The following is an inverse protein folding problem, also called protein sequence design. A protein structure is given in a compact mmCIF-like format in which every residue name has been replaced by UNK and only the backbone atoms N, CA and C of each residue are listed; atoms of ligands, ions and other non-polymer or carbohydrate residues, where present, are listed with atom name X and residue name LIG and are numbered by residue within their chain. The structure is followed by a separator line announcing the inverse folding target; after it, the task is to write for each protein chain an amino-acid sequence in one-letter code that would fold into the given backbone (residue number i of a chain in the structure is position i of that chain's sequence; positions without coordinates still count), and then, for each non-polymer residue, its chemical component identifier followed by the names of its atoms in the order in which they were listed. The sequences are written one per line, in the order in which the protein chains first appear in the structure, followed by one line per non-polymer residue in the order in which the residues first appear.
data_IF_842110250697
#
_entry.id   IF_842110250697
#
_cell.length_a   1.000
_cell.length_b   1.000
_cell.length_c   1.000
_cell.angle_alpha   90.00
_cell.angle_beta   90.00
_cell.angle_gamma   90.00
#
_symmetry.space_group_name_H-M   'P 1'
#
loop_
_entity.id
_entity.type
_entity.pdbx_description
1 polymer ?
#
# COMPACT_ATOMS: atom_id res chain seq x y z
N UNK A 1 -1.89 -8.28 -22.73
CA UNK A 1 -1.75 -8.63 -21.89
C UNK A 1 -2.81 -7.95 -20.99
N UNK A 2 -2.57 -8.13 -19.86
CA UNK A 2 -3.64 -7.33 -19.08
C UNK A 2 -2.29 -6.15 -18.65
N UNK A 3 -3.37 -4.88 -18.46
CA UNK A 3 -2.69 -3.55 -17.99
C UNK A 3 -2.63 -4.08 -15.97
N UNK A 4 -1.44 -3.19 -16.09
CA UNK A 4 -1.55 -3.31 -13.99
C UNK A 4 -0.96 -1.79 -13.65
N UNK A 5 -1.54 -2.04 -12.68
CA UNK A 5 -1.75 -0.97 -11.11
C UNK A 5 -1.02 -1.14 -10.36
N UNK A 6 -0.23 -0.58 -9.55
CA UNK A 6 0.42 -0.42 -8.39
C UNK A 6 -0.27 0.55 -7.75
N UNK A 7 -1.32 0.33 -6.54
CA UNK A 7 -2.24 0.65 -5.64
C UNK A 7 -0.89 1.08 -4.06
N UNK A 8 -1.09 2.72 -4.30
CA UNK A 8 -0.82 3.01 -2.41
C UNK A 8 -1.86 1.97 -1.63
N UNK A 9 -1.57 1.49 -0.80
CA UNK A 9 -2.59 0.91 -0.33
C UNK A 9 -2.49 0.56 1.50
N UNK A 10 -3.52 1.00 1.62
CA UNK A 10 -3.51 1.52 3.24
C UNK A 10 -3.47 -0.14 4.53
N UNK A 11 -4.11 -1.25 3.66
CA UNK A 11 -4.92 -1.65 3.81
C UNK A 11 -6.77 -1.66 4.96
N UNK A 12 -6.87 -0.74 4.43
CA UNK A 12 -8.42 0.08 4.69
C UNK A 12 -9.64 -0.66 4.03
N UNK A 13 -10.36 -0.51 4.50
CA UNK A 13 -11.78 -1.03 3.71
C UNK A 13 -11.86 -0.94 2.24
N UNK A 14 -11.83 0.66 2.10
CA UNK A 14 -12.14 1.61 1.05
C UNK A 14 -10.94 0.97 -0.26
N UNK A 15 -9.80 0.87 0.14
CA UNK A 15 -8.72 0.50 -0.64
C UNK A 15 -8.39 -0.68 -0.88
N UNK A 16 -9.61 -1.82 0.34
CA UNK A 16 -9.69 -3.11 0.02
C UNK A 16 -10.61 -3.72 -1.52
N UNK A 17 -11.81 -3.01 -1.06
CA UNK A 17 -12.78 -2.60 -2.12
C UNK A 17 -11.85 -2.28 -3.47
N UNK A 18 -11.07 -1.06 -3.56
CA UNK A 18 -10.93 -0.60 -4.58
C UNK A 18 -9.84 -1.76 -5.53
N UNK A 19 -9.09 -2.61 -4.80
CA UNK A 19 -8.52 -3.61 -5.41
C UNK A 19 -9.14 -4.69 -6.52
N UNK A 20 -10.50 -4.88 -5.99
CA UNK A 20 -11.72 -5.85 -6.43
C UNK A 20 -12.63 -5.11 -7.64
N UNK A 21 -13.00 -3.98 -6.84
CA UNK A 21 -13.23 -3.32 -8.17
C UNK A 21 -12.88 -2.81 -9.19
N UNK A 22 -11.68 -2.59 -9.76
CA UNK A 22 -10.39 -1.81 -10.31
C UNK A 22 -10.46 -3.58 -11.31
N UNK A 23 -10.24 -4.45 -10.25
CA UNK A 23 -10.21 -5.87 -11.31
C UNK A 23 -11.04 -5.80 -12.23
N UNK A 24 -12.91 -5.85 -11.47
CA UNK A 24 -13.96 -6.33 -11.83
C UNK A 24 -14.15 -5.24 -13.63
N UNK A 25 -14.13 -3.75 -13.03
CA UNK A 25 -14.74 -2.99 -13.68
C UNK A 25 -13.32 -2.51 -14.68
N UNK A 26 -12.15 -2.98 -15.03
CA UNK A 26 -11.08 -2.53 -15.67
C UNK A 26 -10.29 -3.64 -16.09
N UNK A 27 -10.59 -4.95 -15.64
CA UNK A 27 -9.70 -5.72 -16.26
C UNK A 27 -8.50 -5.72 -16.23
N UNK A 28 -8.08 -4.70 -14.72
CA UNK A 28 -6.66 -4.79 -14.73
C UNK A 28 -5.81 -5.63 -13.58
N UNK A 29 -4.63 -6.58 -13.79
CA UNK A 29 -3.79 -6.59 -12.72
C UNK A 29 -3.58 -5.76 -11.72
N UNK A 30 -3.92 -5.95 -9.92
CA UNK A 30 -3.46 -5.01 -9.62
C UNK A 30 -2.04 -5.58 -8.52
N UNK A 31 -1.16 -4.67 -7.97
CA UNK A 31 -0.22 -5.21 -6.68
C UNK A 31 -0.81 -3.90 -6.02
N UNK A 32 -0.59 -4.42 -4.68
CA UNK A 32 -0.81 -3.81 -3.66
C UNK A 32 0.29 -2.81 -2.79
N UNK A 33 0.92 -1.99 -2.46
CA UNK A 33 2.31 -1.80 -1.98
C UNK A 33 1.84 -1.01 -0.71
N UNK A 34 1.85 -1.53 0.73
CA UNK A 34 1.90 -0.75 1.53
C UNK A 34 2.94 -0.45 1.97
N UNK A 35 3.37 1.11 2.37
CA UNK A 35 4.75 1.17 3.18
C UNK A 35 4.39 1.64 4.53
N UNK A 36 5.09 1.61 5.43
CA UNK A 36 5.54 1.75 6.44
C UNK A 36 6.53 2.34 6.77
N UNK A 37 5.48 4.07 7.58
CA UNK A 37 6.35 5.26 7.87
C UNK A 37 6.16 5.30 9.53
N UNK A 38 5.97 4.37 10.32
CA UNK A 38 5.72 4.33 12.24
C UNK A 38 4.76 4.40 12.07
N UNK A 39 2.90 4.40 11.22
CA UNK A 39 1.99 4.64 11.99
C UNK A 39 1.36 3.23 12.50
N UNK A 40 0.46 3.45 13.12
CA UNK A 40 -0.32 2.67 14.45
C UNK A 40 -0.84 1.60 13.05
N UNK A 41 -0.13 -0.10 12.66
CA UNK A 41 -0.98 -0.44 11.78
C UNK A 41 -1.43 -2.06 12.67
N UNK A 42 -2.25 -2.63 12.28
CA UNK A 42 -2.50 -4.10 12.18
C UNK A 42 -1.17 -4.97 11.49
N UNK A 43 -0.68 -5.98 12.20
CA UNK A 43 -0.02 -6.56 11.25
C UNK A 43 0.51 -7.33 10.19
N UNK A 44 1.85 -6.47 9.89
CA UNK A 44 2.14 -6.06 8.07
C UNK A 44 1.56 -7.68 7.50
N UNK A 45 1.54 -9.16 8.07
CA UNK A 45 1.16 -9.77 6.98
C UNK A 45 -0.34 -10.22 7.30
N UNK A 46 -1.46 -9.71 8.07
CA UNK A 46 -2.85 -9.53 7.69
C UNK A 46 -2.72 -8.42 6.78
N UNK A 47 -2.64 -7.22 6.90
CA UNK A 47 -2.11 -6.74 5.76
C UNK A 47 -2.49 -7.12 4.19
N UNK A 48 -1.14 -7.64 4.18
CA UNK A 48 -0.92 -8.30 2.78
C UNK A 48 -1.76 -9.52 2.67
N UNK A 49 -2.73 -10.43 3.57
CA UNK A 49 -3.40 -11.08 3.08
C UNK A 49 -4.99 -10.91 2.93
N UNK A 50 -5.35 -9.34 3.11
CA UNK A 50 -6.48 -8.66 3.18
C UNK A 50 -6.57 -8.17 1.58
N UNK A 51 -4.87 -7.91 1.09
CA UNK A 51 -5.12 -7.70 -0.25
C UNK A 51 -5.45 -8.35 -1.03
N UNK A 52 -4.62 -9.50 -1.19
CA UNK A 52 -4.77 -10.68 -1.60
C UNK A 52 -6.05 -11.73 -1.40
N UNK A 53 -6.77 -11.27 -0.72
CA UNK A 53 -8.17 -11.89 -0.45
C UNK A 53 -9.00 -11.24 -1.44
N UNK A 54 -8.74 -9.60 -1.85
CA UNK A 54 -9.50 -9.12 -2.93
C UNK A 54 -8.89 -9.07 -3.59
N UNK A 55 -8.13 -9.80 -4.29
CA UNK A 55 -7.72 -10.23 -5.68
C UNK A 55 -6.22 -9.57 -6.23
N UNK A 56 -5.86 -9.34 -5.32
CA UNK A 56 -4.36 -8.05 -5.72
C UNK A 56 -3.44 -9.67 -6.12
N UNK A 57 -2.91 -9.07 -7.22
CA UNK A 57 -1.75 -10.62 -7.91
C UNK A 57 -0.88 -10.20 -6.98
N UNK A 58 -0.26 -9.58 -6.17
CA UNK A 58 0.70 -9.12 -5.17
C UNK A 58 0.64 -8.00 -4.47
N UNK A 59 1.27 -7.95 -3.26
CA UNK A 59 0.87 -8.04 -1.76
C UNK A 59 2.29 -7.01 -1.18
N UNK A 60 3.19 -6.11 -1.29
CA UNK A 60 4.42 -5.65 -1.32
C UNK A 60 4.06 -4.80 0.33
N UNK A 61 4.82 -5.09 1.21
CA UNK A 61 5.49 -4.00 2.62
C UNK A 61 6.34 -3.91 2.50
N UNK A 62 6.99 -2.05 2.45
CA UNK A 62 8.43 -1.26 2.51
C UNK A 62 8.46 -0.69 3.86
N UNK A 63 9.49 -1.34 4.50
CA UNK A 63 9.58 -0.38 5.65
C UNK A 63 10.68 0.86 5.28
N UNK A 64 9.79 2.23 5.11
CA UNK A 64 10.73 3.29 4.83
C UNK A 64 10.51 4.41 6.21
N UNK A 65 10.26 3.62 7.10
CA UNK A 65 10.45 4.69 8.77
C UNK A 65 11.56 5.27 8.49
N UNK A 66 12.79 4.82 8.95
CA UNK A 66 14.29 5.61 8.32
C UNK A 66 13.99 5.96 7.54
N UNK A 67 14.01 6.37 6.22
CA UNK A 67 13.82 7.08 4.86
C UNK A 67 13.31 8.03 5.25
N UNK A 68 11.70 7.97 5.91
CA UNK A 68 10.74 9.24 6.20
C UNK A 68 11.14 10.01 7.13
N UNK A 69 12.03 9.28 8.32
CA UNK A 69 12.39 10.46 9.12
C UNK A 69 13.97 11.28 8.92
N UNK A 70 15.08 10.46 8.14
CA UNK A 70 15.86 11.16 7.70
C UNK A 70 15.55 12.15 6.30
N UNK A 71 14.57 11.99 5.49
CA UNK A 71 14.48 12.64 4.38
C UNK A 71 13.94 13.32 4.00
N UNK A 72 12.73 13.82 5.23
CA UNK A 72 11.48 14.42 5.14
C UNK A 72 10.99 14.83 6.30
N UNK A 73 11.00 14.04 7.50
CA UNK A 73 10.96 14.50 8.75
C UNK A 73 12.28 15.73 9.22
N UNK A 74 13.25 15.04 9.23
CA UNK A 74 14.33 16.17 9.59
C UNK A 74 14.66 17.12 8.86
N UNK A 75 14.44 17.54 7.21
CA UNK A 75 14.21 18.30 6.08
C UNK A 75 13.43 19.75 7.14
N UNK A 76 11.83 19.18 7.10
CA UNK A 76 10.84 19.78 7.42
C UNK A 76 11.03 20.53 9.13
N UNK A 77 11.95 20.05 9.43
CA UNK A 77 12.36 20.45 11.03
C UNK A 77 13.21 21.73 10.87
N UNK A 78 14.22 21.25 10.38
CA UNK A 78 15.25 22.34 10.12
C UNK A 78 15.01 24.07 9.37
N UNK A 79 13.64 23.73 7.84
CA UNK A 79 12.91 24.77 7.52
C UNK A 79 12.52 25.68 8.38
N UNK A 80 12.38 25.55 10.03
CA UNK A 80 11.53 26.66 11.37
C UNK A 80 12.77 27.60 11.01
#
# INVERSE_FOLDING_TARGET
MAKRVVLAYSGGLDTSVAVRWMIDQWGVEVICLAVDVGQASDDWDVVKERALAAGALDAIVVDARKEFADNFVAPALKAN
#
